data_IF_451639282486
#
_entry.id   IF_451639282486
#
_cell.length_a   1.000
_cell.length_b   1.000
_cell.length_c   1.000
_cell.angle_alpha   90.00
_cell.angle_beta   90.00
_cell.angle_gamma   90.00
#
_symmetry.space_group_name_H-M   'P 1'
#
loop_
_entity.id
_entity.type
_entity.pdbx_description
1 polymer ?
#
# COMPACT_ATOMS: atom_id res chain seq x y z
N UNK A 1 5.05 3.83 -27.40
CA UNK A 1 4.56 3.56 -25.68
C UNK A 1 3.39 4.24 -25.16
N UNK A 2 2.69 5.26 -25.92
CA UNK A 2 1.44 5.44 -24.85
C UNK A 2 0.15 4.35 -25.35
N UNK A 3 0.07 4.06 -26.56
CA UNK A 3 -1.13 2.70 -26.79
C UNK A 3 -0.77 1.88 -25.42
N UNK A 4 0.70 1.48 -25.03
CA UNK A 4 0.67 0.25 -24.48
C UNK A 4 0.57 0.66 -22.61
N UNK A 5 0.35 2.09 -22.34
CA UNK A 5 0.03 2.87 -21.05
C UNK A 5 -1.46 2.53 -21.04
N UNK A 6 -2.12 3.34 -22.02
CA UNK A 6 -3.37 3.38 -22.34
C UNK A 6 -4.24 1.45 -21.99
N UNK A 7 -3.69 0.61 -22.48
CA UNK A 7 -4.02 -0.96 -22.69
C UNK A 7 -3.68 -1.38 -21.44
N UNK A 8 -2.62 -1.03 -20.81
CA UNK A 8 -2.56 -2.06 -19.49
C UNK A 8 -3.40 -0.85 -18.16
N UNK A 9 -3.77 0.09 -18.40
CA UNK A 9 -4.60 0.81 -17.39
C UNK A 9 -5.75 0.28 -17.45
N UNK A 10 -6.54 0.35 -18.92
CA UNK A 10 -7.75 -0.25 -19.27
C UNK A 10 -7.92 -1.80 -18.75
N UNK A 11 -6.88 -2.47 -18.96
CA UNK A 11 -6.66 -3.91 -18.26
C UNK A 11 -6.31 -4.46 -16.96
N UNK A 12 -6.35 -3.10 -15.79
CA UNK A 12 -6.00 -3.18 -14.87
C UNK A 12 -7.18 -2.91 -14.06
N UNK A 13 -8.06 -1.67 -14.70
CA UNK A 13 -9.31 -1.62 -14.84
C UNK A 13 -10.59 -2.55 -14.43
N UNK A 14 -10.27 -2.85 -16.13
CA UNK A 14 -10.95 -4.29 -15.84
C UNK A 14 -11.30 -5.52 -15.35
N UNK A 15 -9.97 -5.70 -14.59
CA UNK A 15 -10.00 -6.53 -13.61
C UNK A 15 -10.56 -6.32 -12.55
N UNK A 16 -10.30 -4.78 -11.92
CA UNK A 16 -10.05 -4.17 -10.72
C UNK A 16 -11.91 -3.94 -10.60
N UNK A 17 -12.91 -3.51 -11.43
CA UNK A 17 -13.88 -3.16 -11.01
C UNK A 17 -14.65 -4.43 -10.78
N UNK A 18 -14.96 -5.79 -11.40
CA UNK A 18 -15.47 -6.71 -11.73
C UNK A 18 -15.83 -7.12 -9.74
N UNK A 19 -14.34 -6.97 -9.37
CA UNK A 19 -13.28 -7.65 -8.06
C UNK A 19 -14.32 -6.34 -6.94
N UNK A 20 -14.40 -5.71 -7.37
CA UNK A 20 -14.79 -4.02 -6.75
C UNK A 20 -15.86 -3.98 -6.39
N UNK A 21 -17.01 -4.26 -7.53
CA UNK A 21 -18.50 -4.35 -7.51
C UNK A 21 -19.09 -5.83 -7.09
N UNK A 22 -18.53 -6.99 -6.84
CA UNK A 22 -18.87 -8.02 -6.70
C UNK A 22 -19.35 -7.86 -5.45
N UNK A 23 -20.46 -8.48 -4.83
CA UNK A 23 -21.30 -8.24 -3.33
C UNK A 23 -20.24 -9.36 -2.33
N UNK A 24 -19.70 -10.36 -2.82
CA UNK A 24 -18.72 -10.89 -1.99
C UNK A 24 -17.57 -10.04 -1.86
N UNK A 25 -16.95 -9.75 -0.65
CA UNK A 25 -15.57 -9.35 -0.57
C UNK A 25 -14.13 -10.23 -1.04
N UNK A 26 -14.57 -11.48 -1.38
CA UNK A 26 -13.67 -12.55 -1.54
C UNK A 26 -12.66 -11.93 -2.97
N UNK A 27 -13.78 -11.51 -3.62
CA UNK A 27 -12.87 -10.87 -5.41
C UNK A 27 -11.91 -10.19 -4.97
N UNK A 28 -12.33 -9.04 -4.30
CA UNK A 28 -11.69 -8.14 -3.75
C UNK A 28 -10.26 -8.74 -2.75
N UNK A 29 -10.81 -9.40 -2.15
CA UNK A 29 -9.72 -9.77 -1.25
C UNK A 29 -8.06 -10.72 -1.96
N UNK A 30 -8.67 -11.29 -2.75
CA UNK A 30 -7.90 -12.46 -4.05
C UNK A 30 -7.02 -11.62 -4.30
N UNK A 31 -7.67 -10.53 -4.95
CA UNK A 31 -6.88 -9.47 -6.02
C UNK A 31 -5.53 -8.77 -5.41
N UNK A 32 -6.39 -8.48 -3.74
CA UNK A 32 -5.78 -7.91 -2.74
C UNK A 32 -4.44 -8.36 -2.52
N UNK A 33 -4.78 -9.66 -2.20
CA UNK A 33 -3.34 -10.95 -1.68
C UNK A 33 -2.40 -10.66 -3.03
N UNK A 34 -2.93 -11.04 -4.49
CA UNK A 34 -1.88 -11.23 -6.07
C UNK A 34 -1.34 -9.61 -5.52
N UNK A 35 -1.81 -8.59 -5.15
CA UNK A 35 -1.18 -7.01 -5.15
C UNK A 35 0.05 -7.09 -3.83
N UNK A 36 -0.42 -7.64 -2.79
CA UNK A 36 0.53 -7.44 -1.29
C UNK A 36 1.65 -8.79 -1.61
N UNK A 37 1.42 -9.85 -2.76
CA UNK A 37 2.66 -10.47 -3.05
C UNK A 37 3.20 -9.81 -3.86
N UNK A 38 2.82 -9.18 -5.12
CA UNK A 38 3.76 -8.56 -5.77
C UNK A 38 4.64 -7.64 -4.86
N UNK A 39 3.76 -6.49 -4.36
CA UNK A 39 4.69 -5.32 -3.47
C UNK A 39 5.21 -5.68 -2.38
N UNK A 40 5.14 -6.67 -1.65
CA UNK A 40 6.03 -7.32 -0.82
C UNK A 40 7.70 -8.28 -1.25
N UNK A 41 7.23 -9.02 -2.02
CA UNK A 41 8.29 -9.36 -2.79
C UNK A 41 9.06 -8.11 -3.49
N UNK A 42 8.25 -6.88 -4.03
CA UNK A 42 9.10 -5.79 -4.39
C UNK A 42 10.16 -5.38 -3.54
N UNK A 43 9.34 -4.83 -2.32
CA UNK A 43 9.98 -4.45 -1.11
C UNK A 43 11.39 -5.25 -1.01
N UNK A 44 11.05 -6.68 -0.52
CA UNK A 44 12.05 -7.42 -0.36
C UNK A 44 13.62 -6.86 -1.04
N UNK A 45 13.67 -7.45 -2.30
CA UNK A 45 14.46 -6.25 -3.56
C UNK A 45 14.69 -5.14 -2.87
N UNK A 46 13.84 -4.47 -3.07
CA UNK A 46 14.67 -2.83 -3.21
C UNK A 46 15.47 -2.87 -1.58
N UNK A 47 15.10 -3.73 -0.73
CA UNK A 47 15.99 -3.79 0.84
C UNK A 47 16.73 -5.04 0.90
N UNK A 48 17.19 -5.14 -0.83
CA UNK A 48 18.82 -6.02 -0.19
C UNK A 48 18.78 -7.19 -0.41
N UNK A 49 17.33 -7.82 -0.41
CA UNK A 49 16.82 -9.48 -0.43
C UNK A 49 17.57 -9.63 -2.05
N UNK A 50 18.50 -10.68 -2.02
CA UNK A 50 18.35 -11.36 -3.80
C UNK A 50 17.05 -11.89 -3.76
N UNK A 51 17.06 -11.96 -5.56
CA UNK A 51 15.72 -12.22 -6.26
C UNK A 51 14.54 -13.73 -5.29
N UNK A 52 15.79 -14.73 -5.29
CA UNK A 52 15.39 -16.14 -4.63
C UNK A 52 14.84 -15.97 -2.73
N UNK A 53 15.41 -15.53 -1.98
CA UNK A 53 15.07 -14.88 -0.58
C UNK A 53 14.04 -13.76 -0.51
N UNK A 54 13.59 -13.01 -1.71
CA UNK A 54 12.68 -11.85 -1.77
C UNK A 54 11.40 -12.60 -1.47
N UNK A 55 11.01 -14.29 -2.14
CA UNK A 55 10.25 -14.63 -1.84
C UNK A 55 9.36 -15.38 -0.10
N UNK A 56 10.58 -15.40 0.46
CA UNK A 56 9.77 -15.08 2.34
C UNK A 56 9.35 -13.98 1.89
N UNK A 57 8.72 -12.59 1.61
CA UNK A 57 8.28 -11.60 1.90
C UNK A 57 6.71 -11.82 1.59
N UNK A 58 6.21 -12.49 0.55
CA UNK A 58 5.13 -12.77 0.10
C UNK A 58 4.63 -13.87 0.90
N UNK A 59 5.49 -14.86 1.34
CA UNK A 59 4.77 -15.77 1.83
C UNK A 59 4.40 -15.58 3.60
N UNK A 60 5.31 -14.84 3.99
CA UNK A 60 4.89 -14.09 5.40
C UNK A 60 3.54 -13.08 5.16
N UNK A 61 3.91 -12.41 4.29
CA UNK A 61 2.41 -11.58 3.98
C UNK A 61 1.33 -12.31 3.56
N UNK A 62 1.11 -13.35 3.06
CA UNK A 62 0.07 -13.75 2.33
C UNK A 62 -0.44 -15.25 3.50
N UNK A 63 0.63 -16.00 4.73
CA UNK A 63 0.61 -16.37 5.86
C UNK A 63 0.05 -15.46 6.62
N UNK A 64 0.04 -14.40 7.17
CA UNK A 64 -0.10 -13.42 8.25
C UNK A 64 -1.96 -12.76 7.42
N UNK A 65 -2.12 -12.61 6.22
CA UNK A 65 -3.63 -11.58 5.69
C UNK A 65 -4.21 -13.51 5.73
N UNK A 66 -3.79 -14.42 5.79
CA UNK A 66 -4.65 -15.60 5.56
C UNK A 66 -5.43 -16.09 6.79
N UNK A 67 -4.21 -15.89 7.82
CA UNK A 67 -4.41 -16.46 9.01
C UNK A 67 -5.47 -15.24 9.67
N UNK A 68 -5.37 -13.95 9.31
CA UNK A 68 -6.22 -12.99 9.61
C UNK A 68 -7.80 -13.37 9.22
N UNK A 69 -7.79 -13.33 8.53
CA UNK A 69 -9.01 -13.59 7.36
C UNK A 69 -9.76 -15.40 7.63
N UNK A 70 -9.14 -16.18 8.43
CA UNK A 70 -9.73 -17.31 8.73
C UNK A 70 -9.80 -17.12 9.60
N UNK A 71 -9.31 -16.27 10.82
CA UNK A 71 -10.12 -16.49 11.90
C UNK A 71 -11.50 -15.37 12.28
N UNK A 72 -11.06 -14.21 11.78
CA UNK A 72 -11.96 -13.01 12.10
C UNK A 72 -13.12 -13.33 10.94
N UNK A 73 -13.50 -13.74 9.88
CA UNK A 73 -14.68 -13.86 8.59
C UNK A 73 -15.20 -12.92 8.85
N UNK A 74 -14.86 -11.80 8.35
CA UNK A 74 -15.24 -10.37 8.42
C UNK A 74 -15.70 -9.35 9.77
N UNK A 75 -15.21 -9.68 10.66
CA UNK A 75 -15.51 -8.90 11.71
C UNK A 75 -14.64 -8.28 11.96
N UNK A 76 -14.90 -6.76 12.29
CA UNK A 76 -14.66 -5.19 12.28
C UNK A 76 -13.39 -5.25 13.35
N UNK A 77 -12.10 -4.94 12.62
CA UNK A 77 -10.87 -4.24 13.48
C UNK A 77 -11.01 -3.64 14.53
N UNK A 78 -10.55 -4.05 16.06
CA UNK A 78 -10.57 -2.60 16.94
C UNK A 78 -10.20 -1.74 16.31
N UNK A 79 -10.80 -0.52 17.31
CA UNK A 79 -10.47 1.11 16.50
C UNK A 79 -9.10 1.33 17.39
N UNK A 80 -8.73 0.51 18.47
CA UNK A 80 -7.27 0.99 18.90
C UNK A 80 -6.28 0.02 17.86
N UNK A 81 -6.76 -1.08 17.55
CA UNK A 81 -5.87 -1.68 16.35
C UNK A 81 -5.53 -0.94 15.72
N UNK A 82 -6.29 0.39 14.62
CA UNK A 82 -6.00 1.16 13.75
C UNK A 82 -5.08 1.99 14.28
N UNK A 83 -5.49 2.50 15.83
CA UNK A 83 -4.79 4.03 16.22
C UNK A 83 -3.53 3.48 16.37
N UNK A 84 -3.23 2.58 16.48
CA UNK A 84 -1.41 1.85 16.61
C UNK A 84 -1.40 1.92 15.26
N UNK A 85 -1.99 1.95 14.21
CA UNK A 85 -1.61 1.57 12.68
C UNK A 85 -1.31 2.49 12.17
N UNK A 86 -2.10 3.70 12.08
CA UNK A 86 -1.86 5.02 11.86
C UNK A 86 -0.93 5.72 12.79
N UNK A 87 -0.41 5.54 14.08
CA UNK A 87 0.81 5.95 15.20
C UNK A 87 2.12 5.73 14.06
N UNK A 88 2.14 4.41 13.84
CA UNK A 88 3.46 3.92 13.81
C UNK A 88 3.33 4.23 11.94
N UNK A 89 2.62 4.44 11.40
CA UNK A 89 2.54 5.03 10.04
C UNK A 89 2.69 6.35 9.78
N UNK A 90 2.39 7.23 10.72
CA UNK A 90 2.77 8.51 11.16
C UNK A 90 4.12 8.78 11.89
N UNK A 91 4.68 7.80 12.60
CA UNK A 91 5.73 8.17 13.12
C UNK A 91 6.45 7.99 11.99
N UNK A 92 6.77 6.75 11.23
CA UNK A 92 7.69 6.33 10.28
C UNK A 92 7.60 7.28 9.09
N UNK A 93 6.60 7.73 8.77
CA UNK A 93 6.53 8.86 7.81
C UNK A 93 7.47 10.55 7.89
N UNK A 94 6.90 10.29 8.89
CA UNK A 94 7.75 11.94 9.94
C UNK A 94 9.42 11.95 10.02
N UNK A 95 9.65 10.43 10.70
CA UNK A 95 11.13 10.51 10.58
C UNK A 95 11.90 10.04 9.45
N UNK A 96 10.84 9.42 8.47
CA UNK A 96 12.11 9.52 7.36
C UNK A 96 11.91 10.61 6.18
N UNK A 97 10.48 11.39 6.44
CA UNK A 97 10.85 13.39 5.56
C UNK A 97 11.53 13.54 6.55
N UNK A 98 12.19 13.56 8.10
CA UNK A 98 13.40 14.55 8.31
C UNK A 98 14.99 13.89 7.90
N UNK A 99 15.06 12.24 7.81
CA UNK A 99 16.09 11.94 7.79
C UNK A 99 17.02 11.69 6.30
N UNK A 100 15.66 11.90 5.66
CA UNK A 100 16.15 11.63 3.80
C UNK A 100 16.25 10.44 3.33
N UNK A 101 16.75 10.26 2.35
CA UNK A 101 17.08 8.63 1.71
C UNK A 101 18.01 7.87 2.14
N UNK A 102 19.51 8.64 2.59
CA UNK A 102 20.80 8.25 3.37
C UNK A 102 20.45 7.49 3.80
N UNK A 103 19.47 7.73 5.05
CA UNK A 103 19.15 7.27 6.65
C UNK A 103 18.27 5.96 6.07
N UNK A 104 17.43 5.94 4.64
CA UNK A 104 16.67 4.71 4.36
C UNK A 104 18.16 3.67 4.51
N UNK A 105 18.98 3.81 3.65
CA UNK A 105 20.55 2.69 3.50
C UNK A 105 20.99 1.97 4.47
N UNK A 106 20.83 3.30 5.37
CA UNK A 106 21.59 3.38 6.49
C UNK A 106 21.07 2.45 8.00
N UNK A 107 19.73 2.40 7.43
CA UNK A 107 18.36 2.00 8.27
C UNK A 107 19.19 0.05 8.00
N UNK A 108 19.15 -0.57 9.53
CA UNK A 108 18.98 -1.93 9.63
C UNK A 108 18.09 -2.99 8.56
N UNK A 109 18.47 -3.78 7.54
CA UNK A 109 17.85 -4.31 6.27
C UNK A 109 16.63 -5.24 7.04
N UNK A 110 16.92 -5.60 8.61
CA UNK A 110 15.69 -6.25 8.73
C UNK A 110 14.48 -5.57 9.39
N UNK A 111 15.03 -3.98 9.77
CA UNK A 111 13.81 -3.41 10.20
C UNK A 111 13.35 -2.75 9.14
N UNK A 112 13.87 -2.20 8.02
CA UNK A 112 13.11 -2.55 6.78
C UNK A 112 12.21 -3.44 6.51
N UNK A 113 12.59 -4.22 6.53
CA UNK A 113 11.91 -5.93 5.88
C UNK A 113 10.43 -5.99 7.09
N UNK A 114 10.65 -5.84 8.09
CA UNK A 114 10.04 -5.59 9.08
C UNK A 114 8.64 -4.35 9.04
N UNK A 115 9.62 -3.46 8.40
CA UNK A 115 8.58 -2.28 8.29
C UNK A 115 7.74 -2.47 7.25
N UNK A 116 8.53 -3.47 6.30
CA UNK A 116 7.65 -3.50 4.53
C UNK A 116 6.19 -4.41 5.15
N UNK A 117 6.26 -5.51 5.20
CA UNK A 117 5.39 -6.19 5.88
C UNK A 117 4.36 -5.75 6.72
N UNK A 118 4.64 -4.94 7.76
CA UNK A 118 3.64 -4.23 8.40
C UNK A 118 3.17 -3.51 7.54
N UNK A 119 3.70 -2.28 6.88
CA UNK A 119 2.49 -1.50 6.20
C UNK A 119 1.70 -1.86 5.14
N UNK A 120 2.23 -2.90 4.74
CA UNK A 120 1.72 -3.72 3.15
C UNK A 120 0.36 -4.72 3.63
N UNK A 121 0.57 -5.27 5.48
CA UNK A 121 -0.48 -5.86 5.78
C UNK A 121 -1.46 -5.18 6.03
N UNK A 122 -1.42 -4.15 6.66
CA UNK A 122 -1.79 -3.52 7.12
C UNK A 122 -2.50 -2.60 6.06
N UNK A 123 -2.36 -2.13 5.45
CA UNK A 123 -2.83 -1.74 3.87
C UNK A 123 -4.01 -2.84 3.47
N UNK A 124 -3.43 -3.80 3.08
CA UNK A 124 -4.52 -5.15 2.68
C UNK A 124 -5.37 -5.25 3.74
N UNK A 125 -5.40 -4.73 4.90
CA UNK A 125 -6.39 -5.48 6.07
C UNK A 125 -7.36 -4.02 5.89
N UNK A 126 -6.95 -3.08 5.83
CA UNK A 126 -7.64 -1.67 5.37
C UNK A 126 -8.36 -1.57 4.20
N UNK A 127 -8.45 -1.76 2.98
CA UNK A 127 -8.77 -1.82 2.10
C UNK A 127 -10.05 -2.80 2.25
N UNK A 128 -10.08 -4.22 2.56
CA UNK A 128 -10.65 -4.93 2.74
C UNK A 128 -11.98 -4.52 3.73
N UNK A 129 -11.54 -4.15 4.82
CA UNK A 129 -12.53 -3.71 6.18
C UNK A 129 -13.02 -2.62 5.58
N UNK A 130 -12.58 -1.38 4.61
CA UNK A 130 -13.25 -0.63 3.53
C UNK A 130 -14.35 -0.99 2.96
N UNK A 131 -13.78 -2.39 2.37
CA UNK A 131 -15.27 -2.73 1.95
C UNK A 131 -16.46 -3.47 2.70
N UNK A 132 -15.51 -4.04 3.73
CA UNK A 132 -17.10 -4.84 4.57
C UNK A 132 -17.82 -3.26 4.74
N UNK A 133 -17.65 -2.57 5.28
CA UNK A 133 -17.52 -1.06 5.85
C UNK A 133 -19.10 -0.93 4.05
N UNK A 134 -17.99 -1.15 3.29
CA UNK A 134 -19.43 -0.76 2.04
C UNK A 134 -18.72 -0.23 0.95
N UNK A 135 -19.17 -0.70 -0.40
CA UNK A 135 -18.34 -0.91 -1.85
C UNK A 135 -18.20 0.95 -2.47
N UNK A 136 -19.39 1.51 -1.66
CA UNK A 136 -19.48 3.44 -1.97
C UNK A 136 -18.50 3.61 -1.01
N UNK A 137 -18.01 3.18 0.65
CA UNK A 137 -16.71 4.31 1.80
C UNK A 137 -15.63 3.61 0.99
N UNK A 138 -15.51 2.26 0.14
CA UNK A 138 -13.93 2.42 -0.41
C UNK A 138 -13.89 2.85 -1.81
N UNK A 139 -14.98 3.21 -2.81
CA UNK A 139 -14.78 4.08 -3.41
C UNK A 139 -14.46 5.65 -2.95
N UNK A 140 -15.28 5.96 -1.89
CA UNK A 140 -14.59 7.03 -1.13
C UNK A 140 -13.36 7.56 -0.88
N UNK A 141 -12.64 6.27 -0.38
CA UNK A 141 -11.10 6.49 0.08
C UNK A 141 -10.42 6.23 -1.15
N UNK A 142 -10.77 5.69 -2.09
CA UNK A 142 -9.37 5.15 -3.65
C UNK A 142 -10.01 6.86 -4.29
N UNK A 143 -10.99 6.96 -4.38
CA UNK A 143 -11.09 8.50 -4.87
C UNK A 143 -10.69 9.90 -3.95
N UNK A 144 -10.52 9.72 -2.66
CA UNK A 144 -9.85 10.57 -2.39
C UNK A 144 -8.38 10.40 -2.42
N UNK A 145 -7.83 9.42 -2.41
CA UNK A 145 -6.35 9.61 -2.42
C UNK A 145 -5.67 9.43 -3.94
N UNK A 146 -6.71 8.88 -4.81
CA UNK A 146 -6.42 9.58 -6.14
C UNK A 146 -6.46 10.75 -6.36
N UNK A 147 -7.93 11.32 -5.89
CA UNK A 147 -7.84 13.27 -6.57
C UNK A 147 -6.80 14.08 -5.71
N UNK A 148 -6.03 13.71 -4.43
CA UNK A 148 -5.46 13.97 -3.19
C UNK A 148 -3.87 14.24 -4.14
N UNK A 149 -3.63 13.14 -4.70
CA UNK A 149 -2.28 12.75 -5.90
C UNK A 149 -2.17 13.51 -7.13
N UNK A 150 -3.44 13.36 -7.97
CA UNK A 150 -4.03 14.27 -9.02
C UNK A 150 -3.57 15.79 -8.60
N UNK A 151 -4.76 16.33 -7.20
CA UNK A 151 -4.26 17.68 -7.20
C UNK A 151 -2.82 18.24 -6.58
N UNK A 152 -2.13 17.07 -5.82
CA UNK A 152 -0.58 17.80 -5.24
C UNK A 152 0.48 17.64 -7.16
N UNK A 153 0.14 16.75 -7.55
CA UNK A 153 0.88 16.92 -9.29
C UNK A 153 0.86 18.68 -9.73
N UNK A 154 -0.44 18.97 -10.21
CA UNK A 154 -0.71 20.06 -10.47
C UNK A 154 -1.10 21.47 -9.59
N UNK A 155 -1.38 20.98 -8.68
CA UNK A 155 -1.19 21.89 -7.38
C UNK A 155 0.69 22.62 -7.81
N UNK A 156 1.07 21.41 -6.81
CA UNK A 156 2.84 21.62 -7.17
C UNK A 156 3.59 21.93 -7.98
N UNK A 157 2.94 21.66 -9.40
CA UNK A 157 3.05 22.13 -11.06
C UNK A 157 3.35 23.76 -10.92
N UNK A 158 2.22 24.32 -10.46
CA UNK A 158 1.59 25.49 -10.74
C UNK A 158 2.02 26.25 -9.57
N UNK A 159 2.15 26.22 -8.49
CA UNK A 159 2.06 26.89 -7.32
C UNK A 159 3.55 26.16 -6.31
N UNK A 160 4.13 25.34 -6.89
CA UNK A 160 4.82 24.92 -6.00
C UNK A 160 6.45 25.76 -5.77
N UNK A 161 6.85 25.93 -5.10
CA UNK A 161 8.24 27.04 -4.64
C UNK A 161 9.01 26.38 -3.35
N UNK A 162 8.89 25.60 -2.59
CA UNK A 162 9.93 24.96 -1.40
C UNK A 162 9.44 23.67 -1.90
N UNK A 163 10.69 23.09 -1.58
CA UNK A 163 10.09 21.04 -1.89
C UNK A 163 10.15 20.56 -0.56
N UNK A 164 9.52 20.02 -0.30
CA UNK A 164 8.94 19.49 1.15
C UNK A 164 10.40 18.38 1.38
N UNK A 165 10.40 17.67 0.59
CA UNK A 165 11.15 16.28 0.56
C UNK A 165 12.13 16.20 -0.93
N UNK A 166 13.51 17.31 -0.60
CA UNK A 166 13.98 16.97 -1.62
C UNK A 166 15.03 16.10 -2.25
N UNK A 167 15.31 15.71 -0.95
CA UNK A 167 16.35 13.83 -0.59
C UNK A 167 15.23 12.99 -1.06
N UNK A 168 14.38 12.65 -1.40
CA UNK A 168 13.57 11.47 -0.97
C UNK A 168 12.55 11.41 -2.34
N UNK A 169 12.18 12.76 -2.90
CA UNK A 169 11.32 12.98 -4.08
C UNK A 169 12.04 14.04 -4.36
N UNK A 170 12.41 14.32 -5.88
CA UNK A 170 12.95 15.76 -6.57
C UNK A 170 11.74 16.21 -6.65
N UNK A 171 10.58 15.98 -7.03
CA UNK A 171 9.60 16.85 -7.06
C UNK A 171 8.42 17.27 -5.97
N UNK A 172 8.96 16.74 -4.94
CA UNK A 172 7.52 16.68 -3.51
C UNK A 172 8.43 18.19 -2.71
#
# INVERSE_FOLDING_TARGET
MLKQRIITALTMLLVFLPALFHPSPLGLGVLGMVMLCAASWEWGRLNGLRFRFAFVMPVVCLSLFTSYWSRHHYLPISMLFWLICVSIWFFTIVLFLKMGSSSWQATPQFLRLILGIYLLITTGLALLQAKLVGTAFLISVLLLVWTADIAAYFTGRRWGKRKLAPSISPGK
#
